data_IF_426010502848
#
_entry.id   IF_426010502848
#
_cell.length_a   1.000
_cell.length_b   1.000
_cell.length_c   1.000
_cell.angle_alpha   90.00
_cell.angle_beta   90.00
_cell.angle_gamma   90.00
#
_symmetry.space_group_name_H-M   'P 1'
#
loop_
_entity.id
_entity.type
_entity.pdbx_description
1 polymer ?
#
# COMPACT_ATOMS: atom_id res chain seq x y z
N UNK A 1 47.67 -17.20 -25.51
CA UNK A 1 47.22 -18.36 -26.40
C UNK A 1 45.40 -18.62 -25.53
N UNK A 2 44.70 -17.54 -24.45
CA UNK A 2 44.52 -17.79 -23.60
C UNK A 2 42.87 -16.69 -22.60
N UNK A 3 42.56 -16.03 -23.83
CA UNK A 3 41.67 -14.77 -23.46
C UNK A 3 40.19 -14.59 -24.02
N UNK A 4 39.89 -15.56 -25.01
CA UNK A 4 38.76 -15.91 -25.79
C UNK A 4 37.41 -15.85 -24.75
N UNK A 5 37.72 -16.99 -23.61
CA UNK A 5 36.30 -18.14 -23.19
C UNK A 5 35.51 -17.20 -21.73
N UNK A 6 36.10 -15.73 -21.61
CA UNK A 6 35.50 -15.20 -20.57
C UNK A 6 34.51 -14.39 -21.06
N UNK A 7 34.23 -13.85 -22.23
CA UNK A 7 33.17 -12.76 -22.92
C UNK A 7 31.90 -13.96 -23.01
N UNK A 8 32.25 -14.85 -23.74
CA UNK A 8 30.83 -15.61 -24.15
C UNK A 8 29.34 -15.71 -23.08
N UNK A 9 30.49 -16.46 -21.64
CA UNK A 9 30.07 -16.43 -20.06
C UNK A 9 28.78 -15.27 -19.97
N UNK A 10 29.19 -13.95 -20.08
CA UNK A 10 28.45 -12.64 -19.34
C UNK A 10 27.36 -12.73 -20.18
N UNK A 11 27.36 -12.77 -21.77
CA UNK A 11 26.41 -12.61 -22.77
C UNK A 11 25.26 -13.71 -22.75
N UNK A 12 25.77 -14.78 -21.85
CA UNK A 12 25.08 -15.86 -21.99
C UNK A 12 23.79 -15.62 -20.79
N UNK A 13 23.78 -14.62 -20.06
CA UNK A 13 23.23 -14.18 -19.16
C UNK A 13 22.17 -12.98 -19.04
N UNK A 14 22.07 -12.96 -20.66
CA UNK A 14 21.10 -12.06 -20.87
C UNK A 14 19.11 -12.44 -20.67
N UNK A 15 18.56 -12.07 -19.37
CA UNK A 15 17.34 -12.60 -18.90
C UNK A 15 16.79 -13.12 -19.65
N UNK A 16 15.90 -14.37 -20.19
CA UNK A 16 15.20 -15.17 -20.95
C UNK A 16 14.01 -14.06 -20.76
N UNK A 17 13.67 -13.01 -22.18
CA UNK A 17 12.40 -12.30 -22.48
C UNK A 17 12.25 -10.82 -21.08
N UNK A 18 13.06 -9.73 -21.43
CA UNK A 18 12.71 -8.72 -20.58
C UNK A 18 11.54 -8.01 -20.80
N UNK A 19 11.29 -8.18 -21.74
CA UNK A 19 9.35 -7.07 -22.06
C UNK A 19 8.87 -8.16 -21.27
N UNK A 20 8.60 -9.62 -21.09
CA UNK A 20 7.68 -10.26 -20.24
C UNK A 20 7.52 -10.18 -18.67
N UNK A 21 8.99 -9.87 -18.27
CA UNK A 21 8.80 -9.50 -16.76
C UNK A 21 8.93 -7.95 -16.68
N UNK A 22 8.95 -7.22 -17.46
CA UNK A 22 8.37 -5.76 -17.59
C UNK A 22 6.73 -5.52 -17.50
N UNK A 23 6.46 -6.98 -18.66
CA UNK A 23 4.34 -6.38 -18.57
C UNK A 23 3.85 -7.08 -17.49
N UNK A 24 4.50 -8.33 -16.55
CA UNK A 24 4.12 -8.77 -15.41
C UNK A 24 4.08 -7.78 -14.13
N UNK A 25 5.58 -6.70 -13.91
CA UNK A 25 5.90 -5.84 -12.87
C UNK A 25 4.66 -4.44 -13.48
N UNK A 26 4.21 -4.47 -14.41
CA UNK A 26 3.32 -3.27 -14.98
C UNK A 26 2.35 -3.69 -14.77
N UNK A 27 2.07 -4.90 -15.01
CA UNK A 27 0.26 -5.15 -14.39
C UNK A 27 -0.36 -5.22 -12.58
N UNK A 28 0.99 -5.52 -12.03
CA UNK A 28 0.98 -6.01 -11.01
C UNK A 28 1.22 -4.61 -10.19
N UNK A 29 1.84 -3.81 -10.66
CA UNK A 29 1.81 -2.21 -10.02
C UNK A 29 0.21 -1.65 -10.37
N UNK A 30 -0.16 -1.85 -11.43
CA UNK A 30 -1.61 -1.01 -12.02
C UNK A 30 -2.52 -1.99 -11.22
N UNK A 31 -2.50 -3.34 -10.67
CA UNK A 31 -3.29 -3.83 -10.18
C UNK A 31 -3.47 -3.45 -8.83
N UNK A 32 -2.52 -3.25 -8.29
CA UNK A 32 -2.30 -2.47 -6.91
C UNK A 32 -2.43 -1.23 -6.56
N UNK A 33 -2.13 -0.51 -7.63
CA UNK A 33 -2.78 0.79 -7.32
C UNK A 33 -4.75 0.89 -8.10
N UNK A 34 -4.62 0.34 -9.02
CA UNK A 34 -6.43 0.26 -8.92
C UNK A 34 -7.27 -0.05 -7.27
N UNK A 35 -6.73 -1.53 -6.66
CA UNK A 35 -6.84 -1.83 -5.67
C UNK A 35 -7.09 -0.55 -4.21
N UNK A 36 -5.94 0.34 -4.70
CA UNK A 36 -5.55 1.16 -3.21
C UNK A 36 -6.40 2.14 -3.46
N UNK A 37 -6.81 2.52 -4.63
CA UNK A 37 -7.56 3.75 -4.94
C UNK A 37 -8.83 3.78 -5.14
N UNK A 38 -9.70 1.95 -5.39
CA UNK A 38 -10.76 2.20 -5.07
C UNK A 38 -11.62 1.99 -3.41
N UNK A 39 -10.02 2.02 -2.33
CA UNK A 39 -10.32 1.98 -1.68
C UNK A 39 -10.97 3.57 -1.12
N UNK A 40 -10.17 4.43 -1.30
CA UNK A 40 -10.64 5.76 -1.21
C UNK A 40 -12.00 5.93 -1.09
N UNK A 41 -13.09 5.74 -2.61
CA UNK A 41 -14.57 6.27 -2.70
C UNK A 41 -14.86 4.96 -1.99
N UNK A 42 -14.83 4.37 -1.32
CA UNK A 42 -15.58 3.23 -0.74
C UNK A 42 -15.79 3.88 1.04
N UNK A 43 -14.37 3.97 1.40
CA UNK A 43 -14.52 4.67 2.72
C UNK A 43 -15.19 5.98 2.92
N UNK A 44 -14.77 7.03 1.72
CA UNK A 44 -16.11 8.01 1.26
C UNK A 44 -17.81 7.26 1.33
N UNK A 45 -18.01 6.50 0.72
CA UNK A 45 -19.49 6.17 1.40
C UNK A 45 -19.62 6.08 2.38
N UNK A 46 -18.73 4.77 3.19
CA UNK A 46 -19.21 4.56 4.11
C UNK A 46 -18.81 5.41 5.47
N UNK A 47 -17.84 6.60 5.44
CA UNK A 47 -17.96 7.59 6.74
C UNK A 47 -18.81 8.69 6.40
N UNK A 48 -19.57 8.75 5.47
CA UNK A 48 -20.63 10.06 5.12
C UNK A 48 -21.72 9.87 5.68
N UNK A 49 -22.23 8.14 6.59
CA UNK A 49 -23.71 8.54 7.05
C UNK A 49 -23.49 8.82 8.77
N UNK A 50 -22.19 8.90 8.78
CA UNK A 50 -21.57 8.87 10.54
C UNK A 50 -21.07 10.35 10.83
N UNK A 51 -20.11 10.68 9.52
CA UNK A 51 -19.53 12.32 9.85
C UNK A 51 -20.09 13.38 8.74
N UNK A 52 -21.25 13.01 8.18
CA UNK A 52 -21.34 13.88 7.13
C UNK A 52 -20.97 14.33 6.09
N UNK A 53 -21.70 15.11 5.14
CA UNK A 53 -20.79 15.96 3.91
C UNK A 53 -20.34 16.55 3.94
N UNK A 54 -19.87 17.04 5.37
CA UNK A 54 -19.25 18.23 5.53
C UNK A 54 -17.75 18.23 4.96
N UNK A 55 -17.22 19.83 4.07
CA UNK A 55 -16.24 19.79 3.35
C UNK A 55 -14.88 19.21 4.33
N UNK A 56 -14.71 19.66 5.18
CA UNK A 56 -14.05 19.14 6.34
C UNK A 56 -13.77 17.89 6.20
N UNK A 57 -14.16 17.10 6.50
CA UNK A 57 -14.78 15.37 6.53
C UNK A 57 -13.56 14.95 5.35
N UNK A 58 -14.37 15.74 3.79
CA UNK A 58 -13.99 15.43 2.49
C UNK A 58 -12.19 15.93 2.61
N UNK A 59 -11.42 16.69 2.95
CA UNK A 59 -10.39 17.03 3.10
C UNK A 59 -9.53 16.08 3.91
N UNK A 60 -10.14 16.39 5.14
CA UNK A 60 -9.58 15.16 6.22
C UNK A 60 -9.22 13.81 5.28
N UNK A 61 -10.14 13.32 4.66
CA UNK A 61 -9.70 11.93 4.34
C UNK A 61 -8.53 12.02 3.02
N UNK A 62 -8.76 13.20 2.49
CA UNK A 62 -7.62 13.45 1.30
C UNK A 62 -5.97 13.54 1.87
N UNK A 63 -6.42 14.14 3.17
CA UNK A 63 -5.23 14.32 3.15
C UNK A 63 -4.40 13.13 3.91
N UNK A 64 -5.22 12.43 4.58
CA UNK A 64 -4.84 10.97 5.30
C UNK A 64 -4.34 10.21 3.80
N UNK A 65 -4.87 9.61 2.97
CA UNK A 65 -4.38 8.84 2.12
C UNK A 65 -3.19 9.48 1.00
N UNK A 66 -3.24 11.05 0.90
CA UNK A 66 -2.05 11.66 0.65
C UNK A 66 -1.02 11.23 0.90
N UNK A 67 -1.06 11.55 2.47
CA UNK A 67 0.50 11.14 3.44
C UNK A 67 0.73 9.72 3.52
N UNK A 68 -0.32 8.92 3.42
CA UNK A 68 -0.45 7.43 3.71
C UNK A 68 0.21 7.21 2.50
N UNK A 69 -0.49 7.72 0.85
CA UNK A 69 0.76 7.34 -0.28
C UNK A 69 1.99 7.66 0.12
N UNK A 70 2.33 8.75 0.36
CA UNK A 70 3.77 9.24 0.11
C UNK A 70 4.67 8.21 1.68
N UNK A 71 4.10 7.63 2.47
CA UNK A 71 4.66 7.35 3.64
C UNK A 71 4.93 5.94 2.85
N UNK A 72 4.02 5.01 2.23
CA UNK A 72 4.00 3.80 1.82
C UNK A 72 5.87 3.67 0.19
N UNK A 73 5.39 5.00 -0.18
CA UNK A 73 6.79 5.25 -1.24
C UNK A 73 8.07 5.44 -0.33
N UNK A 74 8.01 6.11 0.77
CA UNK A 74 9.16 6.43 1.66
C UNK A 74 9.29 4.88 1.80
N UNK A 75 8.88 3.86 2.85
CA UNK A 75 8.80 2.61 2.95
C UNK A 75 8.96 1.58 1.72
N UNK A 76 8.75 1.62 0.51
CA UNK A 76 9.28 0.70 -0.59
C UNK A 76 10.53 1.62 -0.81
N UNK A 77 11.06 2.85 -0.84
CA UNK A 77 12.35 3.33 -1.29
C UNK A 77 13.16 2.87 0.23
N UNK A 78 12.89 3.00 1.32
CA UNK A 78 13.83 2.51 2.60
C UNK A 78 14.24 1.05 2.45
N UNK A 79 12.75 0.22 1.98
CA UNK A 79 13.00 -0.99 1.64
C UNK A 79 14.16 -1.38 0.41
N UNK A 80 14.21 -0.72 -0.29
CA UNK A 80 14.34 -1.27 -1.64
C UNK A 80 16.00 -0.91 -1.14
N UNK A 81 16.89 -0.24 -0.66
CA UNK A 81 18.19 0.09 -0.13
C UNK A 81 18.63 -0.95 0.62
N UNK A 82 18.02 -2.02 0.83
CA UNK A 82 18.81 -3.32 1.77
C UNK A 82 18.94 -3.88 0.67
N UNK A 83 20.34 -4.64 1.21
CA UNK A 83 21.10 -5.38 0.40
C UNK A 83 20.66 -7.13 0.31
N UNK A 84 20.01 -7.02 1.00
CA UNK A 84 19.61 -8.69 1.08
C UNK A 84 17.92 -8.62 0.30
N UNK A 85 17.81 -9.29 -0.72
CA UNK A 85 16.32 -9.48 -1.45
C UNK A 85 15.43 -10.37 -0.35
N UNK A 86 15.81 -11.48 0.19
CA UNK A 86 15.33 -11.87 1.12
C UNK A 86 14.70 -11.60 2.09
N UNK A 87 15.40 -10.67 2.78
CA UNK A 87 15.12 -9.90 3.71
C UNK A 87 13.95 -9.07 3.45
N UNK A 88 14.17 -8.25 2.40
CA UNK A 88 12.86 -7.23 1.79
C UNK A 88 11.85 -8.33 1.34
N UNK A 89 11.86 -9.55 0.98
CA UNK A 89 10.63 -10.24 0.66
C UNK A 89 9.90 -10.77 1.94
N UNK A 90 10.64 -11.13 2.72
CA UNK A 90 10.22 -11.86 3.92
C UNK A 90 9.27 -10.81 4.49
N UNK A 91 9.74 -9.48 4.88
CA UNK A 91 9.52 -7.88 5.81
C UNK A 91 8.14 -7.80 5.01
N UNK A 92 8.43 -7.49 3.40
CA UNK A 92 6.76 -7.12 2.44
C UNK A 92 6.02 -8.51 2.79
N UNK A 93 6.48 -10.24 2.65
CA UNK A 93 5.42 -10.63 2.54
C UNK A 93 4.60 -10.74 4.56
N UNK A 94 5.29 -10.67 4.90
CA UNK A 94 4.73 -10.53 6.76
C UNK A 94 3.66 -9.22 6.46
N UNK A 95 4.26 -8.11 5.90
CA UNK A 95 3.33 -6.95 5.88
C UNK A 95 1.65 -7.45 5.48
N UNK A 96 1.85 -8.33 4.28
CA UNK A 96 0.95 -8.42 3.41
C UNK A 96 0.25 -9.34 4.17
N UNK A 97 0.72 -10.40 4.42
CA UNK A 97 -0.08 -11.31 5.37
C UNK A 97 -1.13 -10.40 6.36
N UNK A 98 -0.38 -9.73 7.33
CA UNK A 98 -0.57 -8.74 8.11
C UNK A 98 -2.34 -8.08 7.76
N UNK A 99 -2.06 -8.01 6.73
CA UNK A 99 -3.39 -6.78 5.91
C UNK A 99 -3.77 -7.93 5.50
N UNK A 100 -3.60 -9.33 5.00
CA UNK A 100 -4.71 -10.25 4.96
C UNK A 100 -5.40 -10.86 6.30
N UNK A 101 -4.60 -10.28 7.27
CA UNK A 101 -5.38 -10.64 8.46
C UNK A 101 -6.24 -9.90 9.35
N UNK A 102 -6.21 -8.78 8.77
CA UNK A 102 -6.85 -7.49 9.24
C UNK A 102 -7.72 -7.21 8.43
N UNK A 103 -8.10 -7.93 7.05
CA UNK A 103 -9.47 -7.74 6.13
C UNK A 103 -10.60 -7.97 6.86
N UNK A 104 -11.31 -8.65 8.26
CA UNK A 104 -12.21 -8.70 8.84
C UNK A 104 -12.69 -6.74 9.47
N UNK A 105 -12.69 -6.34 8.07
CA UNK A 105 -13.30 -4.66 8.15
C UNK A 105 -14.28 -4.69 8.80
N UNK A 106 -15.27 -5.33 9.85
CA UNK A 106 -16.01 -4.90 10.66
C UNK A 106 -16.31 -4.33 11.67
N UNK A 107 -16.63 -2.84 11.71
CA UNK A 107 -16.63 -2.01 12.90
C UNK A 107 -17.29 -2.56 13.77
N UNK A 108 -16.97 -2.90 15.39
CA UNK A 108 -17.81 -3.13 16.05
C UNK A 108 -18.95 -1.49 16.65
N UNK A 109 -19.65 -1.82 17.10
CA UNK A 109 -20.61 -0.83 17.33
C UNK A 109 -19.99 -0.04 17.81
N UNK A 110 -19.06 -0.26 18.85
CA UNK A 110 -18.08 0.66 20.00
C UNK A 110 -17.37 1.94 19.07
N UNK A 111 -17.21 1.58 17.90
CA UNK A 111 -16.61 2.91 17.12
C UNK A 111 -18.09 4.00 16.81
N UNK A 112 -19.09 3.73 17.55
CA UNK A 112 -20.23 5.51 17.32
C UNK A 112 -19.72 5.95 18.57
N UNK A 113 -19.31 7.36 17.97
CA UNK A 113 -18.63 8.56 18.63
C UNK A 113 -19.66 8.95 19.61
N UNK A 114 -19.40 8.92 21.08
CA UNK A 114 -20.44 9.38 22.11
C UNK A 114 -20.54 10.43 22.27
N UNK A 115 -20.81 11.31 21.22
CA UNK A 115 -21.24 12.66 20.42
C UNK A 115 -19.86 13.65 21.38
N UNK A 116 -18.84 13.82 22.30
CA UNK A 116 -17.69 14.86 22.76
C UNK A 116 -16.70 14.55 22.39
N UNK A 117 -16.43 13.74 21.51
CA UNK A 117 -15.25 13.78 20.67
C UNK A 117 -14.60 14.16 19.30
N UNK A 118 -13.69 15.56 19.46
CA UNK A 118 -13.51 15.85 17.54
C UNK A 118 -13.56 14.80 17.12
N UNK A 119 -14.53 15.07 15.90
CA UNK A 119 -14.97 13.80 14.46
C UNK A 119 -13.37 13.92 13.89
N UNK A 120 -12.79 14.82 13.43
CA UNK A 120 -11.72 15.06 12.71
C UNK A 120 -10.35 13.68 13.21
N UNK A 121 -10.49 13.83 14.72
CA UNK A 121 -9.39 12.90 15.03
C UNK A 121 -10.00 11.47 15.26
N UNK A 122 -11.19 11.46 15.68
CA UNK A 122 -12.22 10.00 15.47
C UNK A 122 -12.04 9.23 13.62
N UNK A 123 -12.39 9.96 12.90
CA UNK A 123 -12.25 9.64 11.47
C UNK A 123 -10.66 9.85 10.95
N UNK A 124 -9.74 10.00 11.45
CA UNK A 124 -8.31 9.73 11.30
C UNK A 124 -7.49 8.22 12.31
N UNK A 125 -8.21 8.25 13.51
CA UNK A 125 -8.33 6.73 14.31
C UNK A 125 -9.11 5.91 13.00
N UNK A 126 -10.32 5.98 12.83
CA UNK A 126 -10.58 4.89 12.12
C UNK A 126 -10.00 4.64 10.63
N UNK A 127 -9.43 5.65 9.87
CA UNK A 127 -9.00 5.15 8.34
C UNK A 127 -7.42 4.71 9.22
N UNK A 128 -6.95 5.17 10.37
CA UNK A 128 -5.32 4.46 10.69
C UNK A 128 -5.84 3.56 10.83
N UNK A 129 -6.17 2.65 11.73
CA UNK A 129 -6.51 1.67 12.05
C UNK A 129 -7.10 0.34 10.94
N UNK A 130 -8.16 0.60 9.98
CA UNK A 130 -8.50 0.09 8.63
C UNK A 130 -8.22 0.11 7.73
N UNK A 131 -7.62 0.85 7.51
CA UNK A 131 -7.11 1.16 6.11
C UNK A 131 -5.44 1.97 6.18
N UNK A 132 -5.18 1.88 6.98
CA UNK A 132 -3.45 1.94 7.25
C UNK A 132 -2.39 1.21 6.30
N UNK A 133 -2.93 0.10 6.75
CA UNK A 133 -1.68 -0.79 6.45
C UNK A 133 -1.80 -1.83 5.43
N UNK A 134 -2.61 -1.61 4.36
CA UNK A 134 -2.71 -2.00 3.16
C UNK A 134 -1.20 -0.85 1.88
N UNK A 135 -1.38 -0.09 2.13
CA UNK A 135 -0.36 0.90 1.85
C UNK A 135 0.44 1.04 1.73
N UNK A 136 1.28 -0.04 2.58
CA UNK A 136 2.28 -0.44 2.79
C UNK A 136 2.93 -1.96 2.18
#
# INVERSE_FOLDING_TARGET
MTQRTSTAAILSRAPLHPERFAYACAATIFLGAVLLFQVQPMIGKMVLPWFGGSPSVWTTCMLFFQVLLVGGYAYADLLGRWRSRKAVAIVHAILLLSTVCLLPITPDSVWKPDGQANPTWYLLLLLGVHVGLPYF
#
